data_IF_479673469784
#
_entry.id   IF_479673469784
#
_cell.length_a   1.000
_cell.length_b   1.000
_cell.length_c   1.000
_cell.angle_alpha   90.00
_cell.angle_beta   90.00
_cell.angle_gamma   90.00
#
_symmetry.space_group_name_H-M   'P 1'
#
loop_
_entity.id
_entity.type
_entity.pdbx_description
1 polymer ?
#
# COMPACT_ATOMS: atom_id res chain seq x y z
N UNK A 1 4.96 -31.04 51.50
CA UNK A 1 4.94 -30.87 50.28
C UNK A 1 4.90 -29.28 50.71
N UNK A 2 6.37 -28.28 50.47
CA UNK A 2 6.38 -26.75 50.41
C UNK A 2 5.52 -26.00 49.35
N UNK A 3 4.52 -25.54 49.70
CA UNK A 3 3.60 -24.53 49.40
C UNK A 3 4.49 -23.66 48.64
N UNK A 4 4.84 -23.54 47.27
CA UNK A 4 5.33 -22.81 47.03
C UNK A 4 4.29 -21.13 46.51
N UNK A 5 4.45 -20.22 47.54
CA UNK A 5 3.79 -19.21 47.85
C UNK A 5 4.17 -18.45 46.45
N UNK A 6 2.75 -17.75 45.68
CA UNK A 6 3.41 -16.50 44.76
C UNK A 6 3.15 -15.00 45.24
N UNK A 7 4.16 -14.66 45.18
CA UNK A 7 4.25 -13.19 45.87
C UNK A 7 3.87 -12.04 44.63
N UNK A 8 3.65 -12.50 43.69
CA UNK A 8 2.92 -11.55 42.84
C UNK A 8 1.91 -12.03 41.78
N UNK A 9 0.83 -11.20 40.86
CA UNK A 9 0.05 -11.74 40.41
C UNK A 9 0.62 -12.23 38.91
N UNK A 10 0.59 -13.34 38.40
CA UNK A 10 0.82 -12.89 37.39
C UNK A 10 0.55 -12.17 35.72
N UNK A 11 -0.61 -11.49 35.99
CA UNK A 11 -1.75 -10.72 35.06
C UNK A 11 -1.19 -8.97 34.85
N UNK A 12 -0.96 -8.48 36.38
CA UNK A 12 -1.25 -7.38 36.40
C UNK A 12 0.66 -6.98 37.10
N UNK A 13 1.44 -7.71 37.64
CA UNK A 13 2.50 -7.71 38.65
C UNK A 13 2.36 -6.95 40.00
N UNK A 14 1.36 -7.19 40.19
CA UNK A 14 1.00 -6.24 42.02
C UNK A 14 1.40 -7.84 42.56
N UNK A 15 2.13 -7.02 43.91
CA UNK A 15 2.36 -8.23 44.98
C UNK A 15 1.01 -8.59 45.57
N UNK A 16 0.71 -9.78 45.88
CA UNK A 16 -0.27 -10.51 46.48
C UNK A 16 0.03 -10.83 47.63
N UNK A 17 -1.14 -10.59 48.85
CA UNK A 17 -1.28 -10.48 50.33
C UNK A 17 -1.18 -12.16 50.58
N UNK A 18 -0.82 -11.76 51.75
CA UNK A 18 -0.80 -13.44 51.66
C UNK A 18 -1.74 -14.52 51.91
N UNK A 19 -2.40 -15.25 51.01
CA UNK A 19 -3.62 -16.31 51.04
C UNK A 19 -4.69 -15.38 50.42
N UNK A 20 -4.38 -14.40 49.65
CA UNK A 20 -5.52 -14.05 48.35
C UNK A 20 -5.56 -14.84 47.71
N UNK A 21 -7.03 -15.44 47.53
CA UNK A 21 -7.40 -16.07 46.14
C UNK A 21 -7.61 -15.55 45.39
N UNK A 22 -7.74 -13.76 44.92
CA UNK A 22 -8.01 -13.23 43.93
C UNK A 22 -6.79 -11.92 44.14
N UNK A 23 -6.59 -11.62 42.88
CA UNK A 23 -5.81 -10.23 42.85
C UNK A 23 -6.80 -9.25 43.29
N UNK A 24 -6.46 -8.37 44.19
CA UNK A 24 -6.62 -6.65 44.54
C UNK A 24 -7.18 -5.92 43.28
N UNK A 25 -5.90 -5.77 42.65
CA UNK A 25 -6.28 -4.95 42.01
C UNK A 25 -6.59 -5.24 40.09
N UNK A 26 -6.47 -6.32 39.61
CA UNK A 26 -7.27 -6.92 38.18
C UNK A 26 -7.87 -7.84 38.59
N UNK A 27 -8.37 -8.17 39.84
CA UNK A 27 -9.37 -9.31 40.20
C UNK A 27 -9.14 -10.65 39.25
N UNK A 28 -8.10 -10.81 39.05
CA UNK A 28 -7.50 -11.79 38.29
C UNK A 28 -7.62 -13.05 40.08
N UNK A 29 -8.14 -14.83 39.58
CA UNK A 29 -7.60 -15.79 40.60
C UNK A 29 -6.59 -16.06 40.48
N UNK A 30 -6.13 -16.03 41.66
CA UNK A 30 -4.43 -16.61 42.15
C UNK A 30 -5.14 -18.27 42.31
N UNK A 31 -4.51 -19.12 41.57
CA UNK A 31 -4.91 -20.42 41.91
C UNK A 31 -3.80 -21.35 42.93
N UNK A 32 -4.53 -21.78 43.76
CA UNK A 32 -3.62 -22.30 44.69
C UNK A 32 -3.57 -23.60 44.18
N UNK A 33 -2.50 -24.12 44.23
CA UNK A 33 -2.20 -25.59 43.29
C UNK A 33 -2.79 -27.02 44.16
N UNK A 34 -4.13 -27.28 43.72
CA UNK A 34 -4.41 -28.86 43.71
C UNK A 34 -5.06 -28.72 42.55
N UNK A 35 -4.52 -29.87 41.71
CA UNK A 35 -5.30 -30.37 40.50
C UNK A 35 -5.48 -29.18 39.07
N UNK A 36 -3.93 -29.07 39.14
CA UNK A 36 -4.12 -28.96 37.03
C UNK A 36 -3.15 -30.00 36.25
N UNK A 37 -3.57 -31.11 36.11
CA UNK A 37 -3.04 -32.39 35.39
C UNK A 37 -4.36 -32.27 34.17
N UNK A 38 -3.54 -31.39 33.23
CA UNK A 38 -3.45 -31.86 31.80
C UNK A 38 -3.32 -30.22 30.89
N UNK A 39 -2.53 -30.66 30.07
CA UNK A 39 -1.70 -29.45 29.59
C UNK A 39 -0.76 -28.82 30.43
N UNK A 40 0.27 -29.27 30.17
CA UNK A 40 1.99 -28.81 30.25
C UNK A 40 2.95 -29.81 30.57
N UNK A 41 3.24 -30.98 29.75
CA UNK A 41 4.32 -31.86 29.70
C UNK A 41 4.81 -31.41 28.17
N UNK A 42 6.11 -30.96 27.51
CA UNK A 42 7.39 -30.99 28.42
C UNK A 42 7.62 -29.46 28.44
N UNK A 43 8.74 -29.27 29.70
CA UNK A 43 9.77 -28.16 29.16
C UNK A 43 10.55 -29.17 30.58
N UNK A 44 12.04 -29.19 30.01
CA UNK A 44 13.05 -29.00 30.93
C UNK A 44 13.91 -29.27 29.26
N UNK A 45 15.29 -28.13 29.49
CA UNK A 45 16.33 -27.81 30.50
C UNK A 45 16.40 -26.27 29.76
N UNK A 46 17.32 -25.50 31.25
CA UNK A 46 17.18 -24.34 31.40
C UNK A 46 18.68 -23.46 30.10
N UNK A 47 18.39 -22.44 30.13
CA UNK A 47 19.47 -21.26 30.14
C UNK A 47 20.84 -21.45 29.43
N UNK A 48 20.91 -20.83 28.23
CA UNK A 48 21.83 -19.91 28.18
C UNK A 48 21.87 -19.10 27.16
N UNK A 49 21.96 -17.42 27.22
CA UNK A 49 22.10 -16.32 26.17
C UNK A 49 21.41 -16.08 24.98
N UNK A 50 21.04 -14.69 25.11
CA UNK A 50 20.86 -13.76 24.06
C UNK A 50 20.59 -14.43 22.70
N UNK A 51 19.25 -15.43 22.17
CA UNK A 51 18.55 -15.11 21.21
C UNK A 51 17.39 -14.51 20.76
N UNK A 52 17.38 -13.79 19.78
CA UNK A 52 16.14 -12.82 19.48
C UNK A 52 14.97 -13.79 19.30
N UNK A 53 13.93 -14.12 20.10
CA UNK A 53 12.91 -14.95 19.92
C UNK A 53 11.75 -14.27 18.88
N UNK A 54 12.07 -15.39 17.79
CA UNK A 54 10.94 -15.16 16.69
C UNK A 54 9.82 -15.58 17.44
N UNK A 55 8.85 -14.66 17.68
CA UNK A 55 7.39 -14.61 17.75
C UNK A 55 7.03 -14.61 16.31
N UNK A 56 6.39 -15.87 16.27
CA UNK A 56 5.70 -16.51 14.75
C UNK A 56 4.56 -15.80 15.40
N UNK A 57 3.89 -14.62 14.94
CA UNK A 57 2.68 -13.96 14.92
C UNK A 57 2.06 -14.39 12.89
N UNK A 58 1.84 -15.66 13.16
CA UNK A 58 1.00 -15.75 12.18
C UNK A 58 0.00 -16.85 12.82
N UNK A 59 -1.13 -16.68 12.93
CA UNK A 59 -2.63 -17.32 13.12
C UNK A 59 -2.82 -18.44 12.30
N UNK A 60 -2.19 -19.70 12.58
CA UNK A 60 -2.44 -20.90 12.11
C UNK A 60 -3.86 -21.01 11.71
N UNK A 61 -4.71 -20.59 10.74
CA UNK A 61 -5.60 -21.05 10.69
C UNK A 61 -5.87 -22.72 9.91
N UNK A 62 -7.33 -23.29 11.02
CA UNK A 62 -7.53 -24.84 10.63
C UNK A 62 -8.45 -24.59 9.95
N UNK A 63 -9.30 -25.27 9.27
CA UNK A 63 -10.28 -25.84 9.30
C UNK A 63 -11.24 -26.29 10.24
N UNK A 64 -12.51 -25.44 10.12
CA UNK A 64 -13.36 -25.99 11.37
C UNK A 64 -14.10 -27.64 11.14
N UNK A 65 -13.82 -27.93 10.60
CA UNK A 65 -14.40 -29.38 10.20
C UNK A 65 -13.47 -30.32 10.17
N UNK A 66 -12.17 -30.37 9.11
CA UNK A 66 -11.68 -30.95 9.49
C UNK A 66 -10.27 -31.08 9.95
N UNK A 67 -9.51 -30.17 10.98
CA UNK A 67 -8.43 -29.46 11.55
C UNK A 67 -7.40 -29.36 10.25
N UNK A 68 -7.50 -29.60 8.86
CA UNK A 68 -6.59 -29.17 8.15
C UNK A 68 -5.69 -27.85 8.34
N UNK A 69 -5.03 -27.36 8.56
CA UNK A 69 -4.13 -26.31 8.39
C UNK A 69 -4.19 -25.52 6.76
N UNK A 70 -5.21 -24.74 6.89
CA UNK A 70 -5.58 -24.04 5.69
C UNK A 70 -4.31 -22.95 5.67
N UNK A 71 -4.43 -22.44 4.23
CA UNK A 71 -3.89 -20.83 3.94
C UNK A 71 -4.21 -19.94 4.26
N UNK A 72 -4.09 -18.51 4.59
CA UNK A 72 -5.48 -17.35 4.34
C UNK A 72 -5.93 -17.07 2.83
N UNK A 73 -7.17 -16.54 2.85
CA UNK A 73 -8.04 -17.02 1.37
C UNK A 73 -8.74 -18.30 1.07
N UNK A 74 -8.32 -19.29 1.77
CA UNK A 74 -8.88 -20.58 1.22
C UNK A 74 -10.38 -20.31 1.76
N UNK A 75 -10.80 -20.42 0.28
CA UNK A 75 -12.51 -20.46 0.47
C UNK A 75 -12.88 -21.60 0.87
N UNK A 76 -12.46 -22.75 0.11
CA UNK A 76 -13.12 -24.51 0.07
C UNK A 76 -12.25 -25.27 0.61
N UNK A 77 -11.77 -25.41 2.23
CA UNK A 77 -11.35 -26.98 2.01
C UNK A 77 -10.59 -27.72 1.38
N UNK A 78 -9.20 -27.75 0.83
CA UNK A 78 -8.64 -29.06 -0.16
C UNK A 78 -9.08 -30.43 0.22
N UNK A 79 -8.64 -30.53 1.56
CA UNK A 79 -9.03 -31.83 1.92
C UNK A 79 -10.31 -32.19 2.48
N UNK A 80 -11.12 -31.28 2.75
CA UNK A 80 -12.91 -31.98 3.19
C UNK A 80 -13.86 -30.94 2.31
N UNK A 81 -14.03 -30.83 1.32
CA UNK A 81 -14.78 -29.49 0.63
C UNK A 81 -15.39 -28.32 1.17
N UNK A 82 -15.47 -28.20 2.77
CA UNK A 82 -16.45 -27.22 3.17
C UNK A 82 -15.69 -25.95 2.70
N UNK A 83 -16.78 -24.92 2.98
CA UNK A 83 -16.71 -23.77 2.12
C UNK A 83 -16.17 -22.86 3.34
N UNK A 84 -15.49 -22.41 3.83
CA UNK A 84 -14.72 -21.51 5.03
C UNK A 84 -15.23 -19.99 5.30
N UNK A 85 -15.69 -20.00 6.23
CA UNK A 85 -16.49 -18.37 6.40
C UNK A 85 -15.48 -17.80 7.82
N UNK A 86 -14.66 -16.61 7.29
CA UNK A 86 -14.11 -15.52 8.35
C UNK A 86 -13.70 -16.06 9.62
N UNK A 87 -12.19 -15.94 9.76
CA UNK A 87 -11.42 -15.97 10.95
C UNK A 87 -11.41 -14.39 10.81
N UNK A 88 -11.79 -13.83 12.10
CA UNK A 88 -12.03 -12.21 12.37
C UNK A 88 -10.50 -11.65 12.43
N UNK A 89 -10.02 -11.60 12.10
CA UNK A 89 -8.83 -10.89 11.93
C UNK A 89 -9.06 -9.50 10.67
N UNK A 90 -9.42 -8.35 11.58
CA UNK A 90 -9.17 -7.26 10.64
C UNK A 90 -8.27 -6.92 9.39
N UNK A 91 -8.05 -7.33 8.88
CA UNK A 91 -7.49 -7.06 7.82
C UNK A 91 -6.60 -5.86 7.98
N UNK A 92 -5.29 -5.39 7.79
CA UNK A 92 -4.35 -4.31 7.82
C UNK A 92 -5.16 -3.20 6.47
N UNK A 93 -5.51 -3.88 5.27
CA UNK A 93 -5.90 -3.61 3.91
C UNK A 93 -7.36 -2.54 4.68
N UNK A 94 -8.03 -3.24 4.99
CA UNK A 94 -9.37 -2.98 5.55
C UNK A 94 -9.37 -1.61 6.80
N UNK A 95 -8.17 -1.47 7.82
CA UNK A 95 -8.03 -0.46 8.41
C UNK A 95 -7.61 0.69 7.56
N UNK A 96 -6.89 0.48 6.64
CA UNK A 96 -6.59 1.69 5.56
C UNK A 96 -7.54 2.19 5.25
N UNK A 97 -8.42 1.40 4.23
CA UNK A 97 -9.67 1.60 3.59
C UNK A 97 -10.36 2.37 4.44
N UNK A 98 -10.71 2.18 5.94
CA UNK A 98 -11.89 2.77 6.83
C UNK A 98 -11.09 4.21 6.97
N UNK A 99 -10.02 4.13 7.46
CA UNK A 99 -9.39 5.53 7.69
C UNK A 99 -9.29 6.31 6.51
N UNK A 100 -9.15 6.16 5.54
CA UNK A 100 -9.39 7.04 4.15
C UNK A 100 -10.64 7.03 3.83
N UNK A 101 -11.87 6.28 4.29
CA UNK A 101 -13.05 6.29 4.17
C UNK A 101 -13.41 7.95 5.48
N UNK A 102 -12.78 7.77 5.92
CA UNK A 102 -13.16 8.92 7.47
C UNK A 102 -12.75 10.06 6.56
N UNK A 103 -11.22 10.08 6.08
CA UNK A 103 -10.77 11.35 5.41
C UNK A 103 -11.73 11.88 4.88
N UNK A 104 -12.24 10.82 3.63
CA UNK A 104 -13.08 11.04 2.41
C UNK A 104 -14.63 11.64 3.03
N UNK A 105 -14.90 11.59 3.89
CA UNK A 105 -16.31 12.17 4.27
C UNK A 105 -16.44 13.26 5.07
N UNK A 106 -15.42 13.75 5.46
CA UNK A 106 -14.82 15.30 6.04
C UNK A 106 -15.62 16.10 4.66
N UNK A 107 -16.69 17.33 5.28
CA UNK A 107 -17.50 18.08 4.80
C UNK A 107 -16.70 19.70 4.74
N UNK A 108 -16.69 20.30 3.55
CA UNK A 108 -16.18 22.00 3.76
C UNK A 108 -17.21 22.78 4.60
N UNK A 109 -16.41 23.27 6.08
CA UNK A 109 -17.26 24.50 6.58
C UNK A 109 -17.84 25.30 6.00
N UNK A 110 -17.78 25.61 5.12
CA UNK A 110 -18.44 26.29 3.67
C UNK A 110 -20.04 26.28 3.72
N UNK A 111 -20.18 24.78 3.83
CA UNK A 111 -21.61 24.32 3.47
C UNK A 111 -22.72 25.00 4.44
N UNK A 112 -21.97 24.49 5.69
CA UNK A 112 -23.10 24.76 7.25
C UNK A 112 -23.09 26.37 7.44
N UNK A 113 -21.77 27.02 6.96
CA UNK A 113 -22.44 28.49 7.08
C UNK A 113 -23.23 29.25 6.10
N UNK A 114 -23.29 28.56 4.54
CA UNK A 114 -23.86 28.66 3.63
C UNK A 114 -25.44 28.81 4.08
N UNK A 115 -25.72 27.90 4.49
CA UNK A 115 -27.40 27.66 5.00
C UNK A 115 -27.68 28.74 5.93
N UNK A 116 -26.44 29.10 7.03
CA UNK A 116 -26.84 29.77 8.23
C UNK A 116 -26.50 30.64 8.03
N UNK A 117 -25.74 31.50 7.11
CA UNK A 117 -25.70 32.55 6.80
C UNK A 117 -26.30 33.07 5.81
N UNK A 118 -27.12 32.87 4.88
CA UNK A 118 -28.01 33.07 3.89
C UNK A 118 -29.42 33.18 4.87
N UNK A 119 -29.85 32.40 5.76
CA UNK A 119 -31.05 32.35 6.42
C UNK A 119 -30.62 33.86 7.60
N UNK A 120 -29.54 34.51 7.70
CA UNK A 120 -29.44 35.30 9.12
C UNK A 120 -29.06 37.17 8.28
N UNK A 121 -28.50 36.63 7.49
CA UNK A 121 -28.21 37.85 6.75
C UNK A 121 -28.41 38.63 5.35
N UNK A 122 -29.53 37.54 4.81
CA UNK A 122 -29.97 38.11 3.35
C UNK A 122 -29.54 38.53 2.37
N UNK A 123 -28.28 38.87 2.62
CA UNK A 123 -27.05 39.52 1.31
C UNK A 123 -26.32 38.09 1.04
N UNK A 124 -26.47 38.16 -0.34
CA UNK A 124 -25.70 37.65 -1.65
C UNK A 124 -23.89 38.08 -1.12
N UNK A 125 -23.54 37.16 -0.77
CA UNK A 125 -21.92 37.23 -0.03
C UNK A 125 -21.59 36.99 -1.39
N UNK A 126 -20.51 38.70 -1.55
CA UNK A 126 -19.60 38.79 -2.81
C UNK A 126 -18.51 38.16 -3.27
N UNK A 127 -18.67 37.49 -4.58
CA UNK A 127 -17.64 36.91 -5.01
C UNK A 127 -17.84 35.02 -5.45
N UNK A 128 -18.93 34.43 -5.99
CA UNK A 128 -18.89 33.23 -5.85
C UNK A 128 -17.24 32.26 -6.14
N UNK A 129 -16.38 33.30 -6.49
CA UNK A 129 -14.82 32.81 -6.88
C UNK A 129 -14.22 32.86 -5.67
N UNK A 130 -14.18 33.33 -4.76
CA UNK A 130 -13.51 33.49 -3.54
C UNK A 130 -14.13 31.90 -2.65
N UNK A 131 -15.42 31.84 -2.90
CA UNK A 131 -15.53 30.54 -1.87
C UNK A 131 -15.57 29.22 -2.66
N UNK A 132 -15.32 29.44 -4.24
CA UNK A 132 -14.52 28.25 -5.12
C UNK A 132 -13.26 28.17 -4.64
N UNK A 133 -12.40 28.85 -4.54
CA UNK A 133 -10.94 28.90 -4.42
C UNK A 133 -10.75 28.35 -3.14
N UNK A 134 -11.34 28.33 -1.93
CA UNK A 134 -11.67 28.15 -0.19
C UNK A 134 -11.82 26.61 -0.15
N UNK A 135 -12.88 26.18 -1.02
CA UNK A 135 -13.51 24.84 -1.92
C UNK A 135 -12.39 24.00 -2.54
N UNK A 136 -11.91 24.68 -3.26
CA UNK A 136 -10.57 23.75 -4.11
C UNK A 136 -9.21 23.36 -3.37
N UNK A 137 -9.32 24.23 -2.39
CA UNK A 137 -8.17 24.25 -1.55
C UNK A 137 -8.61 23.33 -0.20
N UNK A 138 -9.22 23.15 0.10
CA UNK A 138 -10.42 22.30 1.03
C UNK A 138 -10.09 20.99 0.52
N UNK A 139 -10.46 20.83 -0.96
CA UNK A 139 -10.16 19.35 -1.12
C UNK A 139 -9.28 19.01 -1.73
N UNK A 140 -7.90 19.90 -1.96
CA UNK A 140 -6.66 19.86 -2.09
C UNK A 140 -6.17 19.23 -0.89
N UNK A 141 -6.35 19.89 0.34
CA UNK A 141 -5.51 19.31 1.78
C UNK A 141 -6.41 18.00 2.02
N UNK A 142 -7.48 17.82 1.84
CA UNK A 142 -8.03 16.27 1.72
C UNK A 142 -7.43 15.40 1.10
N UNK A 143 -7.13 15.38 0.03
CA UNK A 143 -6.26 14.79 -0.86
C UNK A 143 -4.69 14.23 -0.73
N UNK A 144 -4.34 15.39 -0.62
CA UNK A 144 -2.51 15.52 0.60
C UNK A 144 -2.90 14.31 1.99
N UNK A 145 -3.48 14.36 2.78
CA UNK A 145 -4.07 13.82 3.87
C UNK A 145 -4.29 12.57 3.49
N UNK A 146 -5.11 11.91 2.41
CA UNK A 146 -5.04 11.02 1.89
C UNK A 146 -3.93 10.13 1.52
N UNK A 147 -3.16 10.90 0.61
CA UNK A 147 -1.85 10.38 -0.09
C UNK A 147 -0.96 10.31 1.44
N UNK A 148 -0.90 11.01 2.46
CA UNK A 148 0.55 11.03 3.36
C UNK A 148 -0.24 9.74 4.21
N UNK A 149 -1.43 9.40 4.34
CA UNK A 149 -1.73 7.92 5.03
C UNK A 149 -1.13 7.01 4.68
N UNK A 150 -1.78 6.85 3.19
CA UNK A 150 -1.74 5.85 2.09
C UNK A 150 0.41 5.21 2.43
N UNK A 151 0.95 6.71 2.16
CA UNK A 151 2.08 6.44 2.02
C UNK A 151 2.79 6.23 3.52
N UNK A 152 2.64 6.19 4.34
CA UNK A 152 2.85 5.98 5.66
C UNK A 152 2.24 4.96 6.49
N UNK A 153 1.09 4.70 6.33
CA UNK A 153 0.23 3.45 6.79
C UNK A 153 1.49 2.48 6.47
N UNK A 154 1.71 1.09 7.63
CA UNK A 154 2.80 0.38 8.13
C UNK A 154 1.98 -1.11 7.69
N UNK A 155 2.53 -1.91 6.69
CA UNK A 155 2.17 -3.05 5.77
C UNK A 155 2.69 -3.79 6.94
N UNK A 156 1.81 -4.98 7.25
CA UNK A 156 2.40 -5.95 8.19
C UNK A 156 3.75 -6.95 7.23
N UNK A 157 4.11 -7.74 7.99
CA UNK A 157 5.18 -8.75 6.94
C UNK A 157 4.99 -9.84 6.64
N UNK A 158 3.28 -10.23 7.30
CA UNK A 158 2.45 -11.69 7.07
C UNK A 158 2.30 -11.67 4.92
N UNK A 159 2.37 -12.93 4.75
CA UNK A 159 2.64 -13.31 3.48
C UNK A 159 0.60 -12.71 2.88
N UNK A 160 -0.26 -12.81 3.82
CA UNK A 160 -1.50 -12.64 3.42
C UNK A 160 -1.43 -10.98 3.21
N UNK A 161 -1.04 -10.49 4.27
CA UNK A 161 -1.43 -8.72 4.40
C UNK A 161 -0.61 -8.20 2.98
N UNK A 162 1.02 -8.72 2.76
CA UNK A 162 1.55 -8.18 1.52
C UNK A 162 0.48 -8.07 0.30
N UNK A 163 0.17 -9.64 0.13
CA UNK A 163 -0.87 -9.99 -0.84
C UNK A 163 -2.01 -8.86 -1.03
N UNK A 164 -2.29 -9.12 -0.27
CA UNK A 164 -3.58 -8.27 -0.03
C UNK A 164 -3.25 -6.68 -0.08
N UNK A 165 -2.21 -5.85 -0.15
CA UNK A 165 -1.93 -4.89 -0.30
C UNK A 165 -1.63 -4.35 -1.28
N UNK A 166 -0.93 -5.44 -1.71
CA UNK A 166 -0.50 -5.28 -3.06
C UNK A 166 -1.96 -5.15 -4.25
N UNK A 167 -2.32 -6.12 -4.21
CA UNK A 167 -3.85 -5.77 -5.14
C UNK A 167 -4.62 -4.64 -5.08
N UNK A 168 -4.76 -4.45 -3.32
CA UNK A 168 -5.27 -2.89 -3.31
C UNK A 168 -4.62 -1.98 -3.73
N UNK A 169 -3.20 -1.73 -3.91
CA UNK A 169 -2.81 -0.71 -4.49
C UNK A 169 -2.78 -0.56 -5.93
N UNK A 170 -2.20 -1.97 -6.80
CA UNK A 170 -2.39 -1.83 -8.05
C UNK A 170 -4.38 -1.78 -8.39
N UNK A 171 -5.09 -2.05 -7.83
CA UNK A 171 -6.68 -1.79 -8.06
C UNK A 171 -7.00 -0.01 -7.76
N UNK A 172 -6.23 0.54 -7.27
CA UNK A 172 -6.33 2.15 -6.94
C UNK A 172 -5.68 3.16 -7.77
N UNK A 173 -4.60 2.59 -8.51
CA UNK A 173 -3.55 2.69 -9.46
C UNK A 173 -4.54 3.00 -11.13
N UNK A 174 -5.12 3.73 -11.45
CA UNK A 174 -5.89 4.01 -12.71
C UNK A 174 -5.05 4.82 -13.64
N UNK A 175 -4.62 4.43 -14.31
CA UNK A 175 -3.74 4.84 -15.51
C UNK A 175 -4.21 5.61 -16.65
N UNK A 176 -5.76 4.90 -16.81
CA UNK A 176 -6.46 5.71 -18.00
C UNK A 176 -6.87 7.20 -17.45
N UNK A 177 -7.74 7.21 -15.74
CA UNK A 177 -7.71 9.01 -15.51
C UNK A 177 -6.61 9.60 -15.42
N UNK A 178 -5.54 9.05 -14.81
CA UNK A 178 -4.20 10.16 -14.63
C UNK A 178 -3.40 8.91 -13.91
N UNK A 179 -2.04 9.56 -13.33
CA UNK A 179 -0.54 9.41 -13.30
C UNK A 179 -0.41 10.33 -12.33
N UNK A 180 -0.70 11.82 -12.42
CA UNK A 180 0.13 12.93 -11.96
C UNK A 180 -0.89 13.80 -10.41
N UNK A 181 -1.81 12.95 -10.39
CA UNK A 181 -2.86 13.07 -9.10
C UNK A 181 -1.69 12.69 -7.78
N UNK A 182 -2.12 13.18 -6.98
CA UNK A 182 -1.47 13.08 -5.25
C UNK A 182 -1.66 11.92 -5.06
N UNK A 183 -2.88 11.00 -4.89
CA UNK A 183 -3.34 9.84 -4.84
C UNK A 183 -3.00 8.97 -5.15
N UNK A 184 -2.86 8.74 -6.52
CA UNK A 184 -2.23 7.88 -7.67
C UNK A 184 -0.59 7.61 -6.91
N UNK A 185 0.00 8.85 -7.15
CA UNK A 185 1.49 9.41 -6.86
C UNK A 185 1.90 8.36 -5.56
N UNK A 186 0.73 8.64 -4.32
CA UNK A 186 1.13 7.61 -3.34
C UNK A 186 0.72 6.02 -3.30
N UNK A 187 0.10 5.92 -4.08
CA UNK A 187 -0.42 4.62 -4.23
C UNK A 187 0.60 3.72 -5.28
N UNK A 188 1.70 4.17 -6.25
CA UNK A 188 2.80 4.28 -6.78
C UNK A 188 3.84 4.00 -5.79
N UNK A 189 3.74 4.78 -5.20
CA UNK A 189 5.10 4.87 -4.09
C UNK A 189 4.83 3.42 -3.28
N UNK A 190 3.56 3.30 -2.76
CA UNK A 190 3.25 2.47 -1.74
C UNK A 190 3.47 1.15 -2.31
N UNK A 191 3.37 0.52 -3.79
CA UNK A 191 3.32 -0.29 -4.62
C UNK A 191 4.68 -0.89 -4.32
N UNK A 192 5.59 0.36 -4.83
CA UNK A 192 6.89 0.48 -5.11
C UNK A 192 7.42 -0.51 -3.49
N UNK A 193 6.70 0.19 -2.38
CA UNK A 193 7.44 -0.02 -0.67
C UNK A 193 6.99 -1.90 -0.95
N UNK A 194 5.67 -2.16 -1.37
CA UNK A 194 5.25 -3.33 -0.89
C UNK A 194 5.76 -4.50 -1.37
N UNK A 195 6.20 -3.95 -2.81
CA UNK A 195 7.32 -5.02 -3.87
C UNK A 195 8.50 -5.12 -2.87
N UNK A 196 9.00 -4.27 -2.56
CA UNK A 196 10.51 -4.41 -1.76
C UNK A 196 10.36 -5.49 -0.69
N UNK A 197 9.71 -4.87 0.20
CA UNK A 197 8.99 -5.62 1.38
C UNK A 197 8.50 -7.12 1.17
N UNK A 198 8.16 -7.26 -0.05
CA UNK A 198 7.60 -8.68 -0.74
C UNK A 198 9.17 -9.21 -0.88
N UNK A 199 9.42 -8.62 -1.81
CA UNK A 199 11.21 -9.21 -2.22
C UNK A 199 11.97 -9.79 -0.87
N UNK A 200 11.91 -8.96 0.34
CA UNK A 200 12.68 -9.36 1.22
C UNK A 200 12.11 -10.95 2.33
N UNK A 201 10.34 -10.63 2.52
CA UNK A 201 10.03 -11.80 2.99
C UNK A 201 9.79 -12.96 2.43
N UNK A 202 9.61 -12.62 0.70
CA UNK A 202 8.72 -13.91 0.30
C UNK A 202 9.97 -15.10 -0.26
N UNK A 203 10.73 -13.91 -1.02
CA UNK A 203 12.04 -14.54 -2.17
C UNK A 203 12.13 -16.12 -2.15
N UNK A 204 11.60 -16.67 -1.40
CA UNK A 204 12.01 -18.35 -1.66
C UNK A 204 10.33 -19.25 -1.49
N UNK A 205 9.24 -18.66 -1.47
CA UNK A 205 7.71 -19.16 -1.59
C UNK A 205 7.71 -19.08 -3.13
N UNK A 206 6.62 -20.10 -3.54
CA UNK A 206 6.06 -19.83 -5.30
C UNK A 206 5.40 -18.48 -5.27
N UNK A 207 4.62 -18.47 -3.94
CA UNK A 207 3.78 -17.21 -3.77
C UNK A 207 3.92 -15.53 -4.11
N UNK A 208 5.50 -15.18 -4.77
CA UNK A 208 5.79 -14.59 -5.14
C UNK A 208 5.93 -14.55 -6.15
N UNK A 209 6.19 -14.75 -7.07
CA UNK A 209 5.86 -15.24 -8.61
C UNK A 209 4.30 -14.20 -8.93
N UNK A 210 2.96 -14.62 -7.86
CA UNK A 210 2.57 -13.94 -8.57
C UNK A 210 2.23 -12.38 -8.00
N UNK A 211 3.15 -11.84 -7.08
CA UNK A 211 3.54 -10.61 -6.38
C UNK A 211 3.70 -9.76 -7.25
N UNK A 212 5.29 -10.60 -7.75
CA UNK A 212 6.05 -9.86 -9.22
C UNK A 212 5.28 -9.84 -10.45
N UNK A 213 4.44 -10.75 -10.69
CA UNK A 213 3.38 -10.38 -12.01
C UNK A 213 2.56 -9.42 -11.81
N UNK A 214 2.02 -9.33 -10.96
CA UNK A 214 0.85 -7.91 -10.36
C UNK A 214 1.48 -6.79 -10.56
N UNK A 215 3.17 -6.71 -10.17
CA UNK A 215 3.96 -5.34 -9.43
C UNK A 215 4.62 -5.08 -11.26
N UNK A 216 4.97 -6.24 -11.85
CA UNK A 216 5.53 -5.76 -13.16
C UNK A 216 4.62 -5.36 -14.20
N UNK A 217 3.59 -6.04 -14.54
CA UNK A 217 2.43 -5.75 -14.92
C UNK A 217 1.79 -4.16 -15.25
N UNK A 218 1.99 -4.05 -13.62
CA UNK A 218 1.16 -2.40 -13.01
C UNK A 218 2.61 -1.38 -13.63
N UNK A 219 3.45 -1.95 -13.07
CA UNK A 219 4.21 -0.85 -13.27
C UNK A 219 4.91 -0.61 -14.62
N UNK A 220 4.38 -1.82 -15.54
CA UNK A 220 5.00 -1.61 -17.18
C UNK A 220 3.68 -0.07 -17.81
N UNK A 221 2.34 -0.36 -17.30
CA UNK A 221 1.58 -0.07 -17.49
C UNK A 221 1.86 1.74 -17.23
N UNK A 222 2.19 1.97 -16.20
CA UNK A 222 2.88 3.18 -15.33
C UNK A 222 4.04 4.08 -16.13
N UNK A 223 4.36 3.49 -16.34
CA UNK A 223 5.62 3.59 -17.20
C UNK A 223 5.38 4.06 -18.83
N UNK A 224 5.06 3.09 -19.14
CA UNK A 224 3.93 3.20 -20.56
C UNK A 224 3.49 4.79 -20.90
N UNK A 225 2.33 5.03 -19.48
CA UNK A 225 1.58 6.47 -19.75
C UNK A 225 2.35 7.38 -19.59
N UNK A 226 3.45 7.42 -18.92
CA UNK A 226 4.70 8.37 -18.74
C UNK A 226 5.42 8.69 -19.82
N UNK A 227 5.68 7.75 -20.86
CA UNK A 227 6.05 7.76 -21.89
C UNK A 227 5.18 8.23 -23.30
N UNK A 228 3.91 8.30 -23.07
CA UNK A 228 3.50 8.73 -24.50
C UNK A 228 3.30 10.01 -24.50
N UNK A 229 3.22 10.61 -23.83
CA UNK A 229 3.48 12.46 -24.05
C UNK A 229 5.01 12.63 -24.74
N UNK A 230 6.04 11.89 -23.89
CA UNK A 230 7.23 12.29 -25.16
C UNK A 230 7.01 11.41 -26.31
N UNK A 231 6.82 10.80 -26.51
CA UNK A 231 6.77 9.81 -28.16
C UNK A 231 5.79 11.25 -29.07
N UNK A 232 5.07 11.84 -28.38
CA UNK A 232 4.17 12.63 -29.15
C UNK A 232 5.05 13.98 -29.21
N UNK A 233 5.43 14.81 -28.34
CA UNK A 233 6.17 15.26 -28.67
C UNK A 233 7.31 15.20 -29.46
N UNK A 234 7.98 14.17 -29.31
CA UNK A 234 9.28 13.51 -30.14
C UNK A 234 8.32 13.60 -31.62
N UNK A 235 7.15 12.90 -31.74
CA UNK A 235 6.78 13.03 -33.37
C UNK A 235 6.52 14.22 -34.06
N UNK A 236 5.64 15.38 -33.42
CA UNK A 236 5.62 16.98 -33.32
C UNK A 236 6.88 16.84 -34.18
N UNK A 237 7.91 17.19 -33.26
CA UNK A 237 9.08 17.51 -33.73
C UNK A 237 10.06 17.17 -34.92
N UNK A 238 9.73 15.46 -35.22
CA UNK A 238 10.17 14.44 -36.40
C UNK A 238 9.15 15.35 -37.42
N UNK A 239 8.06 15.65 -37.22
CA UNK A 239 7.21 16.09 -38.40
C UNK A 239 7.56 17.53 -38.82
N UNK A 240 7.56 18.25 -37.84
CA UNK A 240 8.52 20.26 -38.00
C UNK A 240 9.42 20.15 -38.63
N UNK A 241 10.59 19.08 -38.09
CA UNK A 241 11.73 19.55 -38.88
C UNK A 241 12.05 18.86 -40.32
N UNK A 242 11.08 17.84 -40.75
CA UNK A 242 10.76 17.04 -42.00
C UNK A 242 9.97 18.08 -42.64
N UNK A 243 8.67 18.95 -42.43
CA UNK A 243 8.40 20.09 -42.80
C UNK A 243 9.26 21.32 -43.37
N UNK A 244 10.00 21.64 -42.39
CA UNK A 244 10.92 22.65 -42.88
C UNK A 244 12.40 22.63 -43.53
N UNK A 245 13.11 21.41 -43.62
CA UNK A 245 13.63 20.52 -44.29
C UNK A 245 13.22 20.41 -46.05
N UNK A 246 11.99 19.96 -46.62
CA UNK A 246 11.13 19.74 -47.09
C UNK A 246 10.80 21.52 -47.88
N UNK A 247 10.09 22.50 -46.97
CA UNK A 247 9.80 23.91 -47.78
C UNK A 247 11.40 24.86 -48.23
N UNK A 248 12.78 24.64 -47.22
CA UNK A 248 13.83 25.00 -47.20
C UNK A 248 14.49 24.80 -48.82
N UNK A 249 14.21 22.90 -48.54
CA UNK A 249 14.73 22.27 -49.71
C UNK A 249 14.63 22.69 -51.34
N UNK A 250 13.73 23.53 -51.40
CA UNK A 250 12.86 23.68 -52.59
C UNK A 250 13.54 25.40 -53.62
N UNK A 251 14.96 25.38 -52.15
CA UNK A 251 15.09 26.91 -52.30
C UNK A 251 16.90 26.60 -52.32
N UNK A 252 17.29 25.82 -52.44
CA UNK A 252 19.18 25.69 -51.90
C UNK A 252 19.17 23.99 -52.80
N UNK A 253 20.64 24.03 -53.24
CA UNK A 253 21.52 23.04 -54.07
C UNK A 253 20.97 21.81 -53.68
N UNK A 254 20.06 20.99 -54.08
CA UNK A 254 19.86 19.28 -53.66
C UNK A 254 20.52 18.99 -53.21
N UNK A 255 22.50 18.81 -53.12
CA UNK A 255 23.04 18.53 -52.70
C UNK A 255 23.62 18.78 -51.12
N UNK A 256 23.27 19.64 -50.98
CA UNK A 256 23.81 20.67 -49.70
C UNK A 256 22.99 19.66 -48.15
N UNK A 257 21.68 19.76 -49.01
CA UNK A 257 20.78 19.62 -48.41
C UNK A 257 20.25 18.01 -47.57
N UNK A 258 20.46 17.13 -48.72
CA UNK A 258 20.60 15.65 -48.77
C UNK A 258 22.06 15.44 -47.03
N UNK A 259 22.98 16.05 -47.68
CA UNK A 259 23.55 15.73 -46.51
C UNK A 259 23.52 16.10 -44.85
N UNK A 260 22.74 17.34 -44.90
CA UNK A 260 22.36 18.11 -43.48
C UNK A 260 20.97 17.17 -42.71
N UNK A 261 20.37 16.69 -43.73
CA UNK A 261 19.25 15.56 -43.52
C UNK A 261 19.69 14.39 -42.56
N UNK A 262 20.68 14.10 -43.58
CA UNK A 262 21.24 12.90 -43.19
C UNK A 262 21.82 12.96 -41.42
N UNK A 263 22.70 13.88 -41.15
CA UNK A 263 23.24 14.11 -40.01
C UNK A 263 21.80 14.72 -38.68
N UNK A 264 21.02 14.98 -39.16
CA UNK A 264 19.79 14.92 -38.15
C UNK A 264 19.19 13.61 -38.41
N UNK A 265 19.15 13.19 -39.16
CA UNK A 265 18.10 11.73 -38.84
C UNK A 265 19.29 10.60 -37.80
N UNK A 266 20.70 10.74 -38.31
CA UNK A 266 21.84 10.39 -37.46
C UNK A 266 21.55 10.88 -36.08
N UNK A 267 21.28 12.31 -35.73
CA UNK A 267 21.70 12.50 -34.45
C UNK A 267 19.85 12.33 -33.90
N UNK A 268 18.82 12.81 -34.26
CA UNK A 268 17.73 12.26 -33.67
C UNK A 268 16.97 10.37 -33.69
N UNK A 269 18.12 9.66 -34.36
CA UNK A 269 18.38 7.95 -34.04
C UNK A 269 18.55 8.15 -32.85
N UNK A 270 20.33 8.55 -32.68
CA UNK A 270 21.19 8.47 -31.73
C UNK A 270 20.10 9.06 -30.02
N UNK A 271 19.64 10.44 -30.38
CA UNK A 271 19.22 10.90 -29.49
C UNK A 271 17.60 9.37 -28.73
N UNK A 272 17.01 9.15 -29.92
CA UNK A 272 15.90 8.29 -29.40
C UNK A 272 16.14 7.12 -28.84
N UNK A 273 17.70 6.65 -29.31
CA UNK A 273 17.99 5.61 -28.94
C UNK A 273 18.61 5.57 -27.39
N UNK A 274 19.16 6.59 -26.99
CA UNK A 274 19.99 7.20 -25.98
C UNK A 274 19.02 7.21 -24.65
N UNK A 275 17.54 7.63 -25.22
CA UNK A 275 16.51 7.94 -24.25
C UNK A 275 15.84 6.53 -24.08
N UNK A 276 15.69 5.75 -25.28
CA UNK A 276 15.26 4.59 -24.86
C UNK A 276 16.10 3.89 -24.22
N UNK A 277 17.31 3.52 -24.24
CA UNK A 277 18.19 2.70 -23.59
C UNK A 277 17.90 2.94 -21.56
N UNK A 278 17.92 4.31 -21.92
CA UNK A 278 18.14 5.27 -20.41
C UNK A 278 16.51 4.58 -19.76
N UNK A 279 15.39 4.22 -20.35
CA UNK A 279 14.75 4.23 -19.95
C UNK A 279 14.29 2.76 -19.91
N UNK A 280 15.17 2.06 -20.52
CA UNK A 280 14.99 0.40 -20.49
C UNK A 280 15.92 -0.10 -19.94
N UNK A 281 16.76 0.26 -19.15
CA UNK A 281 17.51 0.26 -17.94
C UNK A 281 16.78 0.91 -16.35
N UNK A 282 15.66 1.27 -16.56
CA UNK A 282 14.73 1.03 -15.49
C UNK A 282 13.73 -0.16 -15.32
N UNK A 283 13.93 -1.08 -16.23
CA UNK A 283 13.31 -2.51 -16.70
C UNK A 283 13.87 -3.46 -16.18
N UNK A 284 15.40 -3.20 -15.53
CA UNK A 284 16.25 -4.51 -15.41
C UNK A 284 16.27 -3.74 -13.58
#
# INVERSE_FOLDING_TARGET
MKNMKKDFCFHCGMKLDDDSKFCKNCGQKVNDDTQVSEQLTNQSFMENSTERKTIYDGSVHKCSNCGEIIGSFVTICPSCGQEIRGVSSISSAHELSVKLERISAKMPIAEEKKSIMKMVFGKDLTSVNEANGALSNFEKQKEEEKASLIINFTVPNSKEDIMEFIILAASNINVKKGIDDVITKAWIAKLDQIYQKAQLVLSSQPDFEQIQAIYTKKKKEVILRKLRPVFWILGYFVTFFAILLFANGMRWNATVTSIILGVIVVAVGIISVFFFNKHYRLFR
#
